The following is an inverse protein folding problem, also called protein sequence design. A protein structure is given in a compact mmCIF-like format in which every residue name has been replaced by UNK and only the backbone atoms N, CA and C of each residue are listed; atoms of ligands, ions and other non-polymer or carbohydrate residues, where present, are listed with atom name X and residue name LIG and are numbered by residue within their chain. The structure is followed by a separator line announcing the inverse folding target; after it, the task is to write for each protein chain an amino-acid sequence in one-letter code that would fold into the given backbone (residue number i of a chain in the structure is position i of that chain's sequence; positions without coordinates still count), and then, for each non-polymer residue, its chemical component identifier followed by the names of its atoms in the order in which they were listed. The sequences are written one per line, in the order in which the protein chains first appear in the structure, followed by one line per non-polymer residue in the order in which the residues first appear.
data_IF_235143486849
#
_entry.id   IF_235143486849
#
_cell.length_a   1.000
_cell.length_b   1.000
_cell.length_c   1.000
_cell.angle_alpha   90.00
_cell.angle_beta   90.00
_cell.angle_gamma   90.00
#
_symmetry.space_group_name_H-M   'P 1'
#
loop_
_entity.id
_entity.type
_entity.pdbx_description
1 polymer ?
#
# COMPACT_ATOMS: atom_id res chain seq x y z
N UNK A 1 3.25 9.34 -26.97
CA UNK A 1 3.25 9.09 -25.04
C UNK A 1 2.23 9.19 -25.16
N UNK A 2 1.77 8.01 -24.22
CA UNK A 2 0.50 8.05 -23.25
C UNK A 2 0.84 8.46 -22.39
N UNK A 3 0.04 9.60 -22.03
CA UNK A 3 -0.45 9.97 -20.65
C UNK A 3 -0.57 8.62 -19.78
N UNK A 4 -0.27 8.81 -18.23
CA UNK A 4 -0.89 8.07 -17.39
C UNK A 4 -2.39 8.82 -16.90
N UNK A 5 -3.30 7.88 -17.19
CA UNK A 5 -4.70 8.28 -16.78
C UNK A 5 -4.74 8.62 -14.65
N UNK A 6 -3.45 7.95 -14.07
CA UNK A 6 -3.43 8.19 -12.55
C UNK A 6 -2.04 8.95 -12.60
N UNK A 7 -2.42 10.12 -11.70
CA UNK A 7 -1.26 11.04 -11.74
C UNK A 7 -1.02 10.30 -9.89
N UNK A 8 0.15 11.18 -9.40
CA UNK A 8 0.90 11.61 -7.92
C UNK A 8 -0.35 12.15 -7.54
N UNK A 9 -0.96 13.14 -7.72
CA UNK A 9 -2.11 13.94 -7.26
C UNK A 9 -3.18 12.88 -6.48
N UNK A 10 -3.79 12.31 -7.34
CA UNK A 10 -4.93 10.87 -7.23
C UNK A 10 -4.36 9.80 -6.08
N UNK A 11 -3.08 9.29 -6.09
CA UNK A 11 -2.61 9.01 -4.92
C UNK A 11 -2.43 9.40 -3.88
N UNK A 12 -2.43 10.93 -4.03
CA UNK A 12 -1.91 11.93 -2.39
C UNK A 12 -3.50 11.77 -1.92
N UNK A 13 -4.65 12.28 -3.19
CA UNK A 13 -6.15 12.29 -2.36
C UNK A 13 -6.51 11.29 -2.07
N UNK A 14 -6.55 9.96 -2.58
CA UNK A 14 -6.89 8.76 -1.96
C UNK A 14 -6.33 8.33 -0.70
N UNK A 15 -5.24 8.43 -0.50
CA UNK A 15 -4.73 8.64 1.06
C UNK A 15 -5.81 9.08 2.02
N UNK A 16 -6.15 10.27 1.55
CA UNK A 16 -7.10 10.83 2.37
C UNK A 16 -8.51 10.50 2.48
N UNK A 17 -9.21 9.81 1.77
CA UNK A 17 -9.80 9.04 1.12
C UNK A 17 -10.38 7.89 2.17
N UNK A 18 -9.14 6.84 2.16
CA UNK A 18 -9.50 5.86 2.74
C UNK A 18 -8.54 5.63 4.31
N UNK A 19 -8.68 6.70 4.92
CA UNK A 19 -7.70 6.52 6.18
C UNK A 19 -8.56 5.95 7.03
N UNK A 20 -10.12 6.56 7.12
CA UNK A 20 -10.68 5.36 7.93
C UNK A 20 -11.11 3.46 7.54
N UNK A 21 -10.11 3.55 6.17
CA UNK A 21 -10.83 1.83 5.72
C UNK A 21 -9.46 1.25 5.65
N UNK A 22 -8.27 1.90 5.53
CA UNK A 22 -7.34 1.38 4.99
C UNK A 22 -6.15 1.85 6.30
N UNK A 23 -5.35 0.46 6.82
CA UNK A 23 -4.35 0.96 7.74
C UNK A 23 -3.04 1.11 7.28
N UNK A 24 -2.33 1.40 8.04
CA UNK A 24 -0.36 1.66 7.72
C UNK A 24 0.10 0.16 8.12
N UNK A 25 -0.12 -1.04 7.39
CA UNK A 25 0.42 -2.18 7.79
C UNK A 25 2.20 -2.15 7.66
N UNK A 26 2.76 -3.10 8.26
CA UNK A 26 4.27 -2.96 8.95
C UNK A 26 4.67 -3.27 7.58
N UNK A 27 6.28 -2.90 7.54
CA UNK A 27 7.29 -3.43 7.02
C UNK A 27 8.46 -3.88 7.34
N UNK A 28 8.52 -4.82 7.50
CA UNK A 28 9.21 -5.93 8.07
C UNK A 28 10.94 -6.40 7.11
N UNK A 29 12.02 -6.44 8.16
CA UNK A 29 12.95 -7.11 7.27
C UNK A 29 12.69 -8.57 7.13
N UNK A 30 13.30 -9.17 6.03
CA UNK A 30 13.26 -10.68 5.92
C UNK A 30 14.75 -10.89 5.12
N UNK A 31 14.90 -11.89 5.60
CA UNK A 31 16.16 -12.52 5.22
C UNK A 31 17.52 -12.41 5.78
N UNK A 32 18.07 -13.37 5.11
CA UNK A 32 19.83 -12.10 5.85
C UNK A 32 20.67 -11.54 5.84
N UNK A 33 21.52 -11.11 6.20
CA UNK A 33 22.58 -9.92 6.04
C UNK A 33 23.09 -9.53 4.80
N UNK A 34 22.83 -10.95 4.17
CA UNK A 34 23.54 -10.28 2.35
C UNK A 34 22.72 -9.53 1.37
N UNK A 35 21.78 -9.19 2.24
CA UNK A 35 20.35 -8.74 0.79
C UNK A 35 19.41 -7.62 1.89
N UNK A 36 19.19 -6.70 1.44
CA UNK A 36 18.52 -5.75 2.37
C UNK A 36 16.95 -5.77 1.85
N UNK A 37 16.32 -7.12 2.05
CA UNK A 37 14.94 -7.69 1.47
C UNK A 37 13.58 -7.04 2.99
N UNK A 38 12.63 -6.16 2.38
CA UNK A 38 11.46 -5.73 3.27
C UNK A 38 10.20 -6.77 2.74
N UNK A 39 9.30 -6.96 3.79
CA UNK A 39 7.65 -7.47 3.47
C UNK A 39 6.94 -6.66 4.04
N UNK A 40 6.08 -5.58 2.84
CA UNK A 40 4.99 -5.00 3.13
C UNK A 40 3.93 -5.93 3.31
N UNK A 41 3.36 -6.40 4.57
CA UNK A 41 2.18 -7.03 4.82
C UNK A 41 1.22 -6.64 4.73
N UNK A 42 0.68 -6.66 3.26
CA UNK A 42 -1.09 -6.36 3.28
C UNK A 42 -1.95 -7.45 3.51
N UNK A 43 -1.00 -8.33 3.82
CA UNK A 43 -2.31 -9.32 4.67
C UNK A 43 -2.99 -9.10 5.52
N UNK A 44 -2.14 -7.80 6.34
CA UNK A 44 -2.63 -7.78 7.48
C UNK A 44 -3.51 -6.04 7.13
N UNK A 45 -3.84 -6.17 6.10
CA UNK A 45 -4.84 -4.86 5.53
C UNK A 45 -6.46 -5.51 6.29
N UNK A 46 -7.18 -4.63 7.07
CA UNK A 46 -8.57 -5.37 6.70
C UNK A 46 -8.92 -5.64 5.73
N UNK A 47 -9.83 -7.17 6.41
CA UNK A 47 -10.44 -8.06 4.60
C UNK A 47 -9.22 -8.95 4.40
N UNK A 48 -7.29 -8.68 4.62
CA UNK A 48 -6.71 -9.74 4.77
C UNK A 48 -6.05 -9.50 3.74
N UNK A 49 -5.93 -8.38 2.53
CA UNK A 49 -5.45 -7.95 1.37
C UNK A 49 -5.37 -6.34 0.96
N UNK A 50 -5.08 -5.86 0.08
CA UNK A 50 -4.62 -4.34 -0.39
C UNK A 50 -5.70 -4.30 -0.69
N UNK A 51 -6.51 -4.91 -1.28
CA UNK A 51 -8.06 -4.38 -2.24
C UNK A 51 -8.76 -3.56 -1.72
N UNK A 52 -8.85 -3.64 -0.08
CA UNK A 52 -9.67 -2.62 0.68
C UNK A 52 -9.34 -1.27 0.08
N UNK A 53 -8.20 -0.56 -0.08
CA UNK A 53 -7.64 0.72 -0.65
C UNK A 53 -7.89 0.94 -2.15
N UNK A 54 -8.52 0.18 -2.64
CA UNK A 54 -9.22 0.50 -3.84
C UNK A 54 -10.42 0.39 -3.93
N UNK A 55 -11.59 -0.73 -2.57
CA UNK A 55 -12.85 -0.55 -2.51
C UNK A 55 -13.69 0.39 -1.98
N UNK A 56 -13.02 0.97 -0.96
CA UNK A 56 -13.29 2.38 -0.32
C UNK A 56 -12.97 3.33 -0.79
#
# INVERSE_FOLDING_TARGET
MTALSVTLQDIRDARERIAGAAVRTPLVRFGDDTREVYLKLENLQPIGSFKIRGAA
#
